data_IF_568433483990
#
_entry.id   IF_568433483990
#
_cell.length_a   1.000
_cell.length_b   1.000
_cell.length_c   1.000
_cell.angle_alpha   90.00
_cell.angle_beta   90.00
_cell.angle_gamma   90.00
#
_symmetry.space_group_name_H-M   'P 1'
#
loop_
_entity.id
_entity.type
_entity.pdbx_description
1 polymer ?
#
# COMPACT_ATOMS: atom_id res chain seq x y z
N UNK A 1 -19.69 -2.64 -24.06
CA UNK A 1 -20.37 -3.43 -22.92
C UNK A 1 -21.36 -3.36 -22.63
N UNK A 2 -22.03 -5.00 -22.20
CA UNK A 2 -24.10 -4.93 -22.43
C UNK A 2 -23.82 -4.53 -20.55
N UNK A 3 -24.77 -4.12 -20.79
CA UNK A 3 -25.76 -3.47 -19.50
C UNK A 3 -27.08 -4.08 -19.01
N UNK A 4 -27.38 -4.18 -17.82
CA UNK A 4 -28.11 -4.72 -17.25
C UNK A 4 -29.42 -3.38 -17.63
N UNK A 5 -30.93 -3.86 -17.58
CA UNK A 5 -32.25 -2.81 -17.81
C UNK A 5 -31.56 -1.91 -16.69
N UNK A 6 -31.36 -2.28 -15.62
CA UNK A 6 -31.25 -1.25 -14.42
C UNK A 6 -29.99 -0.07 -14.26
N UNK A 7 -28.98 -0.66 -14.99
CA UNK A 7 -27.69 0.20 -15.38
C UNK A 7 -27.75 0.85 -16.44
N UNK A 8 -28.92 0.33 -17.51
CA UNK A 8 -28.94 1.25 -18.89
C UNK A 8 -29.56 2.35 -18.04
N UNK A 9 -30.85 2.10 -17.66
CA UNK A 9 -31.61 3.02 -16.98
C UNK A 9 -30.58 4.62 -16.30
N UNK A 10 -29.88 4.13 -15.27
CA UNK A 10 -29.00 4.84 -14.40
C UNK A 10 -28.23 5.44 -15.19
N UNK A 11 -27.65 4.86 -16.28
CA UNK A 11 -26.73 5.73 -17.28
C UNK A 11 -27.82 6.87 -18.47
N UNK A 12 -29.08 6.66 -18.55
CA UNK A 12 -30.19 7.15 -18.82
C UNK A 12 -30.32 8.52 -17.89
N UNK A 13 -29.94 8.68 -16.64
CA UNK A 13 -30.30 9.73 -15.48
C UNK A 13 -31.71 9.12 -14.76
N UNK A 14 -31.88 8.03 -14.84
CA UNK A 14 -33.52 7.29 -13.84
C UNK A 14 -33.16 7.71 -12.11
N UNK A 15 -31.56 7.93 -12.06
CA UNK A 15 -30.92 7.95 -11.02
C UNK A 15 -30.37 9.73 -10.85
N UNK A 16 -30.68 10.72 -11.80
CA UNK A 16 -30.01 11.78 -11.80
C UNK A 16 -28.90 11.86 -12.42
N UNK A 17 -28.64 13.23 -13.00
CA UNK A 17 -27.67 13.63 -13.55
C UNK A 17 -26.23 13.34 -13.00
N UNK A 18 -25.91 13.37 -11.71
CA UNK A 18 -24.85 12.83 -11.31
C UNK A 18 -24.32 11.47 -11.35
N UNK A 19 -25.27 10.49 -10.99
CA UNK A 19 -25.44 9.04 -11.24
C UNK A 19 -25.11 8.63 -12.34
N UNK A 20 -25.69 9.45 -13.54
CA UNK A 20 -25.47 9.06 -15.01
C UNK A 20 -24.08 9.25 -15.73
N UNK A 21 -23.46 10.24 -14.46
CA UNK A 21 -21.81 10.81 -14.81
C UNK A 21 -20.99 9.37 -14.26
N UNK A 22 -21.34 9.30 -13.19
CA UNK A 22 -20.89 7.99 -12.46
C UNK A 22 -20.63 6.63 -13.28
N UNK A 23 -21.96 6.04 -13.57
CA UNK A 23 -22.21 5.08 -14.91
C UNK A 23 -21.42 5.86 -15.46
N UNK A 24 -21.54 6.53 -16.66
CA UNK A 24 -20.88 6.93 -17.69
C UNK A 24 -19.57 6.53 -18.12
N UNK A 25 -18.69 7.19 -16.45
CA UNK A 25 -17.57 6.74 -16.10
C UNK A 25 -16.89 5.22 -15.78
N UNK A 26 -17.87 4.82 -15.40
CA UNK A 26 -17.53 3.45 -15.47
C UNK A 26 -17.64 2.59 -16.70
N UNK A 27 -18.53 2.70 -17.71
CA UNK A 27 -19.18 2.33 -18.96
C UNK A 27 -17.80 2.75 -19.80
N UNK A 28 -17.00 4.10 -19.75
CA UNK A 28 -16.08 4.33 -20.32
C UNK A 28 -14.62 3.68 -20.28
N UNK A 29 -14.41 3.36 -18.64
CA UNK A 29 -13.16 2.73 -18.45
C UNK A 29 -13.27 1.75 -18.67
N UNK A 30 -14.89 0.71 -18.34
CA UNK A 30 -14.62 -0.91 -18.88
C UNK A 30 -14.51 -1.17 -20.02
N UNK A 31 -15.20 0.04 -21.14
CA UNK A 31 -14.65 -0.34 -22.82
C UNK A 31 -13.28 0.17 -22.88
N UNK A 32 -12.52 0.71 -22.62
CA UNK A 32 -11.35 1.33 -22.75
C UNK A 32 -10.13 -0.30 -22.43
N UNK A 33 -10.97 -0.96 -21.35
CA UNK A 33 -9.90 -2.36 -20.96
C UNK A 33 -10.35 -3.49 -21.04
N UNK A 34 -11.72 -3.20 -22.25
CA UNK A 34 -12.36 -4.42 -23.09
C UNK A 34 -13.27 -5.09 -22.16
N UNK A 35 -14.13 -4.52 -21.04
CA UNK A 35 -14.71 -5.37 -20.44
C UNK A 35 -16.32 -5.58 -21.00
N UNK A 36 -16.77 -6.97 -21.04
CA UNK A 36 -17.94 -6.97 -21.44
C UNK A 36 -18.75 -6.73 -20.50
N UNK A 37 -19.15 -6.66 -20.02
CA UNK A 37 -20.37 -6.14 -18.57
C UNK A 37 -19.87 -5.29 -17.18
N UNK A 38 -20.65 -5.10 -16.29
CA UNK A 38 -20.51 -4.68 -15.11
C UNK A 38 -20.93 -6.11 -14.16
N UNK A 39 -20.53 -6.16 -13.32
CA UNK A 39 -20.70 -7.20 -11.96
C UNK A 39 -20.46 -6.54 -11.00
N UNK A 40 -21.25 -6.80 -10.01
CA UNK A 40 -21.52 -6.62 -8.52
C UNK A 40 -20.43 -6.35 -7.64
N UNK A 41 -20.24 -5.32 -6.96
CA UNK A 41 -19.06 -5.34 -5.73
C UNK A 41 -19.98 -6.13 -4.64
N UNK A 42 -18.74 -7.03 -4.33
CA UNK A 42 -19.61 -8.35 -3.18
C UNK A 42 -18.84 -8.05 -1.96
N UNK A 43 -18.07 -7.67 -2.15
CA UNK A 43 -17.19 -6.65 -0.47
C UNK A 43 -18.05 -6.18 0.28
N UNK A 44 -17.69 -6.05 1.59
CA UNK A 44 -18.24 -5.35 3.01
C UNK A 44 -17.92 -3.71 2.42
N UNK A 45 -16.53 -3.60 2.54
CA UNK A 45 -16.21 -2.14 2.75
C UNK A 45 -15.22 -2.35 1.27
N UNK A 46 -15.44 -0.82 1.15
CA UNK A 46 -14.21 0.24 -0.14
C UNK A 46 -13.02 0.02 0.40
N UNK A 47 -12.09 0.76 -0.67
CA UNK A 47 -11.37 1.79 -0.06
C UNK A 47 -10.67 2.50 -1.07
N UNK A 48 -10.45 3.62 -0.58
CA UNK A 48 -9.95 4.58 -1.71
C UNK A 48 -8.88 5.25 -1.06
N UNK A 49 -7.73 5.95 -2.67
CA UNK A 49 -6.72 6.36 -2.67
C UNK A 49 -7.12 7.60 -3.00
N UNK A 50 -7.32 8.32 -2.76
CA UNK A 50 -7.30 10.01 -3.48
C UNK A 50 -6.92 11.24 -3.08
N UNK A 51 -6.62 12.42 -3.27
CA UNK A 51 -6.15 14.21 -2.66
C UNK A 51 -5.59 13.98 -1.57
N UNK A 52 -5.78 13.15 -0.82
CA UNK A 52 -4.68 13.19 0.88
C UNK A 52 -5.35 14.67 0.89
N UNK A 53 -5.71 15.26 1.04
CA UNK A 53 -5.75 16.88 1.25
C UNK A 53 -4.82 17.42 0.48
N UNK A 54 -4.52 17.20 -0.83
CA UNK A 54 -3.60 18.43 -1.62
C UNK A 54 -4.11 19.44 -1.95
N UNK A 55 -3.94 20.63 -2.06
CA UNK A 55 -4.54 21.94 -2.40
C UNK A 55 -4.35 21.77 -3.85
N UNK A 56 -3.89 21.60 -4.77
CA UNK A 56 -3.79 21.50 -5.93
C UNK A 56 -4.59 20.50 -6.82
N UNK A 57 -5.28 19.62 -6.07
CA UNK A 57 -6.44 18.89 -6.46
C UNK A 57 -7.57 19.51 -6.27
N UNK A 58 -8.29 20.56 -6.00
CA UNK A 58 -9.13 21.49 -6.24
C UNK A 58 -10.57 20.96 -6.69
N UNK A 59 -10.21 20.26 -8.38
CA UNK A 59 -11.35 19.50 -9.33
C UNK A 59 -11.47 18.23 -8.39
N UNK A 60 -11.24 17.48 -7.37
CA UNK A 60 -11.28 16.37 -7.19
C UNK A 60 -12.64 16.56 -5.81
N UNK A 61 -12.19 18.10 -5.31
CA UNK A 61 -12.79 18.21 -4.14
C UNK A 61 -14.14 18.76 -4.39
N UNK A 62 -14.18 19.58 -5.54
CA UNK A 62 -15.52 19.76 -6.10
C UNK A 62 -16.52 18.68 -7.03
N UNK A 63 -15.65 17.78 -6.95
CA UNK A 63 -16.60 16.75 -7.73
C UNK A 63 -16.96 16.11 -6.52
N UNK A 64 -16.14 15.90 -5.27
CA UNK A 64 -16.93 15.77 -3.66
C UNK A 64 -18.25 15.95 -3.51
N UNK A 65 -18.43 17.59 -3.55
CA UNK A 65 -18.99 17.87 -2.96
C UNK A 65 -20.53 18.06 -4.14
N UNK A 66 -20.17 17.85 -5.78
CA UNK A 66 -21.01 17.61 -6.15
C UNK A 66 -21.96 15.98 -6.04
N UNK A 67 -21.08 14.90 -6.18
CA UNK A 67 -21.26 13.65 -5.35
C UNK A 67 -22.25 13.61 -3.92
N UNK A 68 -21.89 14.90 -3.22
CA UNK A 68 -22.54 14.65 -1.76
C UNK A 68 -23.94 16.14 -2.03
N UNK A 69 -23.58 16.67 -2.98
CA UNK A 69 -24.94 17.35 -3.00
C UNK A 69 -26.49 17.24 -3.75
N UNK A 70 -25.80 16.19 -5.02
CA UNK A 70 -26.75 14.99 -5.37
C UNK A 70 -26.95 13.71 -4.21
N UNK A 71 -26.59 13.37 -3.12
CA UNK A 71 -26.89 12.34 -2.52
C UNK A 71 -26.43 11.27 -2.85
N UNK A 72 -25.15 11.30 -3.75
CA UNK A 72 -24.64 9.88 -4.35
C UNK A 72 -23.72 9.55 -3.39
N UNK A 73 -23.98 8.71 -1.99
CA UNK A 73 -23.29 8.62 -1.06
C UNK A 73 -23.13 6.72 -1.34
N UNK A 74 -21.70 6.63 -1.01
CA UNK A 74 -21.48 5.06 -1.51
C UNK A 74 -22.67 4.06 -0.07
N UNK A 75 -22.94 3.48 -0.61
CA UNK A 75 -23.94 1.92 0.16
C UNK A 75 -22.81 1.28 0.80
N UNK A 76 -21.96 1.23 0.32
CA UNK A 76 -21.23 0.14 0.65
C UNK A 76 -19.82 1.19 1.61
N UNK A 77 -19.75 1.24 2.44
CA UNK A 77 -18.64 2.32 3.63
C UNK A 77 -17.30 1.70 2.96
N UNK A 78 -16.24 2.36 3.40
CA UNK A 78 -14.90 2.16 2.98
C UNK A 78 -13.88 2.79 4.28
N UNK A 79 -12.54 2.00 4.07
CA UNK A 79 -11.35 3.07 4.54
C UNK A 79 -10.33 4.10 3.28
N UNK A 80 -10.16 4.46 4.17
CA UNK A 80 -8.89 5.49 2.79
C UNK A 80 -7.53 5.36 3.42
N UNK A 81 -6.87 5.90 2.07
CA UNK A 81 -5.25 5.87 2.16
C UNK A 81 -4.67 7.05 3.24
N UNK A 82 -3.59 6.60 4.17
CA UNK A 82 -3.18 7.50 5.27
C UNK A 82 -3.15 8.91 4.74
N UNK A 83 -3.12 9.59 6.07
CA UNK A 83 -3.63 11.27 6.39
C UNK A 83 -1.74 11.59 5.83
N UNK A 84 -1.55 12.56 5.22
CA UNK A 84 -0.30 13.43 5.05
C UNK A 84 0.13 13.88 6.57
N UNK A 85 -0.33 14.08 7.57
CA UNK A 85 0.08 14.98 8.56
C UNK A 85 -0.17 14.55 9.86
N UNK A 86 0.96 14.74 10.80
CA UNK A 86 0.20 14.07 12.15
C UNK A 86 2.03 15.18 12.46
N UNK A 87 1.61 15.67 13.72
CA UNK A 87 2.28 16.66 14.26
C UNK A 87 3.63 16.06 15.35
N UNK A 88 3.44 14.30 15.41
CA UNK A 88 4.70 14.08 16.46
C UNK A 88 5.45 14.03 15.06
N UNK A 89 5.25 13.92 14.30
CA UNK A 89 6.55 13.50 13.17
C UNK A 89 7.60 14.71 13.11
N UNK A 90 8.42 14.50 12.92
CA UNK A 90 9.55 15.43 13.15
C UNK A 90 9.57 16.67 11.72
N UNK A 91 9.63 17.77 12.12
CA UNK A 91 9.81 19.09 11.23
C UNK A 91 10.21 19.97 11.73
N UNK A 92 10.16 20.89 10.57
CA UNK A 92 11.07 22.04 11.82
C UNK A 92 10.05 23.46 10.95
N UNK A 93 9.63 24.88 11.58
CA UNK A 93 8.71 25.53 11.21
C UNK A 93 8.24 25.68 9.80
N UNK A 94 9.41 26.21 9.03
CA UNK A 94 9.23 26.01 7.71
C UNK A 94 8.56 25.02 6.73
N UNK A 95 8.86 23.83 7.30
CA UNK A 95 7.81 22.88 6.77
C UNK A 95 6.29 22.52 7.00
N UNK A 96 6.93 22.91 8.34
CA UNK A 96 4.96 22.74 8.98
C UNK A 96 4.29 24.06 8.36
N UNK A 97 5.12 25.33 7.93
CA UNK A 97 3.96 26.10 7.19
C UNK A 97 4.16 25.91 5.68
N UNK A 98 4.88 25.06 5.21
CA UNK A 98 4.32 24.71 3.94
C UNK A 98 3.81 23.30 3.70
N UNK A 99 3.37 22.71 4.71
CA UNK A 99 2.81 21.47 4.47
C UNK A 99 1.19 21.91 5.25
N UNK A 100 1.05 22.91 6.09
CA UNK A 100 -0.09 22.95 6.34
C UNK A 100 -1.09 24.31 5.66
N UNK A 101 0.19 25.29 5.16
CA UNK A 101 -0.45 26.23 4.33
C UNK A 101 -1.05 26.18 3.02
N UNK A 102 0.22 25.47 2.23
CA UNK A 102 0.41 25.43 1.17
C UNK A 102 -0.09 23.96 0.40
N UNK A 103 0.21 23.40 0.96
CA UNK A 103 0.64 22.03 0.29
C UNK A 103 -0.89 20.85 0.79
N UNK A 104 -1.14 20.69 1.81
CA UNK A 104 -2.29 20.23 2.52
C UNK A 104 -3.59 20.92 2.99
N UNK A 105 -3.36 21.85 2.70
CA UNK A 105 -4.29 22.96 3.06
C UNK A 105 -5.93 22.95 3.57
N UNK A 106 -5.94 21.77 2.52
CA UNK A 106 -7.59 20.93 1.65
C UNK A 106 -7.76 19.53 2.62
N UNK A 107 -7.33 19.75 3.98
CA UNK A 107 -7.26 18.53 4.33
C UNK A 107 -8.32 17.95 4.85
N UNK A 108 -8.87 19.06 6.11
CA UNK A 108 -9.92 18.95 6.58
C UNK A 108 -11.47 19.40 6.13
N UNK A 109 -11.30 19.92 4.96
CA UNK A 109 -12.66 19.68 3.95
C UNK A 109 -12.59 18.65 2.85
N UNK A 110 -11.18 17.62 2.74
CA UNK A 110 -10.92 16.43 2.34
C UNK A 110 -11.48 15.54 3.59
N UNK A 111 -11.41 15.43 4.62
CA UNK A 111 -12.10 14.72 5.78
C UNK A 111 -13.09 14.78 6.12
N UNK A 112 -13.93 15.98 5.49
CA UNK A 112 -15.30 16.56 5.98
C UNK A 112 -16.05 15.69 4.69
N UNK A 113 -15.30 15.71 3.68
CA UNK A 113 -15.93 15.11 2.53
C UNK A 113 -16.09 13.63 2.41
N UNK A 114 -14.92 13.13 3.15
CA UNK A 114 -15.32 11.44 3.17
C UNK A 114 -15.75 11.00 4.29
N UNK A 115 -16.46 11.58 4.80
CA UNK A 115 -17.19 11.60 6.68
C UNK A 115 -18.86 11.55 5.88
N UNK A 116 -19.28 12.00 4.93
CA UNK A 116 -20.03 12.72 4.21
C UNK A 116 -20.61 11.04 3.04
N UNK A 117 -19.36 11.24 2.76
CA UNK A 117 -19.37 10.01 1.62
C UNK A 117 -19.25 8.65 1.77
N UNK A 118 -18.81 8.28 3.04
CA UNK A 118 -19.37 7.37 4.08
C UNK A 118 -17.90 6.09 4.05
N UNK A 119 -16.94 7.35 4.87
CA UNK A 119 -15.83 6.47 5.50
C UNK A 119 -16.10 5.87 6.68
N UNK A 120 -15.65 5.08 6.64
CA UNK A 120 -15.97 4.40 8.54
C UNK A 120 -15.53 4.91 9.52
N UNK A 121 -14.37 5.30 10.20
CA UNK A 121 -14.13 6.18 10.39
C UNK A 121 -13.35 7.17 10.94
N UNK A 122 -12.85 7.90 11.80
CA UNK A 122 -11.45 9.08 11.71
C UNK A 122 -10.39 7.97 11.61
N UNK A 123 -10.42 6.98 12.07
CA UNK A 123 -9.50 6.26 12.43
C UNK A 123 -8.72 5.13 11.51
N UNK A 124 -9.50 4.84 10.06
CA UNK A 124 -9.92 3.81 9.19
C UNK A 124 -8.98 4.41 8.28
N UNK A 125 -7.56 5.26 8.43
CA UNK A 125 -7.06 6.18 7.39
C UNK A 125 -5.61 5.33 7.21
N UNK A 126 -5.48 4.30 6.52
CA UNK A 126 -4.32 3.73 5.88
C UNK A 126 -4.22 2.47 5.00
N UNK A 127 -3.22 2.28 4.31
CA UNK A 127 -3.05 1.17 3.53
C UNK A 127 -2.40 0.05 3.59
N UNK A 128 -2.53 -0.52 5.01
CA UNK A 128 -2.79 -1.61 5.18
C UNK A 128 -4.60 -2.29 5.80
N UNK A 129 -5.52 -1.83 5.17
CA UNK A 129 -6.69 -2.02 5.25
C UNK A 129 -7.20 -2.99 5.77
N UNK A 130 -6.22 -4.18 5.39
CA UNK A 130 -7.10 -5.70 5.42
C UNK A 130 -6.77 -5.83 6.85
N UNK A 131 -5.74 -5.27 7.77
CA UNK A 131 -4.96 -5.96 9.23
C UNK A 131 -6.74 -6.61 9.76
N UNK A 132 -6.55 -6.90 11.10
CA UNK A 132 -7.44 -6.95 11.85
C UNK A 132 -7.75 -6.25 12.87
N UNK A 133 -6.98 -5.21 13.17
CA UNK A 133 -7.11 -4.40 14.02
C UNK A 133 -7.59 -3.00 13.15
N UNK A 134 -8.35 -3.26 11.74
CA UNK A 134 -8.73 -2.24 11.05
C UNK A 134 -10.35 -2.98 10.05
N UNK A 135 -9.62 -4.10 10.49
CA UNK A 135 -11.18 -4.84 9.86
C UNK A 135 -11.84 -4.77 8.31
N UNK A 136 -11.06 -4.09 7.77
CA UNK A 136 -11.41 -4.31 5.76
C UNK A 136 -10.57 -5.32 5.70
N UNK A 137 -11.19 -6.82 5.90
CA UNK A 137 -10.41 -7.74 5.59
C UNK A 137 -11.76 -8.67 4.29
N UNK A 138 -11.85 -8.65 3.05
CA UNK A 138 -12.70 -9.18 2.20
C UNK A 138 -12.15 -10.76 2.41
N UNK A 139 -12.77 -11.70 1.75
CA UNK A 139 -12.79 -12.95 1.52
C UNK A 139 -12.61 -13.29 -0.04
N UNK A 140 -12.02 -14.57 -0.29
CA UNK A 140 -11.79 -14.87 -1.19
C UNK A 140 -12.80 -14.99 -2.26
N UNK A 141 -12.52 -14.53 -3.35
CA UNK A 141 -13.35 -14.18 -4.85
C UNK A 141 -14.57 -13.35 -4.75
N UNK A 142 -14.34 -12.23 -3.43
CA UNK A 142 -15.30 -11.35 -3.39
C UNK A 142 -14.66 -9.87 -4.43
N UNK A 143 -15.76 -10.01 -5.27
CA UNK A 143 -15.42 -8.47 -5.99
C UNK A 143 -15.52 -6.86 -5.09
N UNK A 144 -14.32 -7.02 -5.43
CA UNK A 144 -13.72 -5.28 -4.99
C UNK A 144 -13.84 -4.44 -5.52
N UNK A 145 -14.21 -2.78 -5.10
CA UNK A 145 -14.45 -1.87 -5.97
C UNK A 145 -12.41 -1.13 -4.91
N UNK A 146 -11.33 -1.12 -4.81
CA UNK A 146 -10.65 -0.87 -4.06
C UNK A 146 -9.59 -0.31 -5.58
N UNK A 147 -8.58 1.11 -4.59
CA UNK A 147 -7.65 1.30 -5.08
C UNK A 147 -6.52 1.21 -4.04
N UNK A 148 -5.50 1.93 -4.08
CA UNK A 148 -3.74 1.87 -3.04
C UNK A 148 -3.29 0.64 -3.85
N UNK A 149 -2.46 0.69 -4.51
CA UNK A 149 -1.98 -0.71 -5.01
C UNK A 149 -1.43 -1.58 -3.93
N UNK A 150 -0.56 -1.30 -2.59
CA UNK A 150 -0.16 -2.46 -1.68
C UNK A 150 -1.41 -2.86 -0.83
N UNK A 151 -2.72 -2.64 -0.97
CA UNK A 151 -4.06 -3.17 -0.57
C UNK A 151 -4.48 -4.13 -1.65
N UNK A 152 -4.34 -3.60 -3.02
CA UNK A 152 -4.95 -4.33 -3.94
C UNK A 152 -4.39 -5.40 -4.28
N UNK A 153 -2.57 -5.01 -4.10
CA UNK A 153 -2.09 -6.68 -4.07
C UNK A 153 -1.98 -7.84 -3.64
N UNK A 154 -2.55 -7.18 -2.32
CA UNK A 154 -2.12 -8.09 -1.07
C UNK A 154 -3.97 -8.88 -0.97
N UNK A 155 -4.73 -7.73 -1.05
CA UNK A 155 -5.90 -8.49 -0.98
C UNK A 155 -6.25 -9.36 -2.48
N UNK A 156 -5.26 -9.36 -3.39
CA UNK A 156 -5.77 -10.25 -4.86
C UNK A 156 -5.17 -11.48 -4.50
N UNK A 157 -4.01 -11.51 -4.06
CA UNK A 157 -2.55 -12.70 -3.77
C UNK A 157 -2.87 -13.42 -2.60
N UNK A 158 -2.68 -12.74 -1.12
CA UNK A 158 -2.98 -13.30 -0.03
C UNK A 158 -4.39 -13.71 0.27
N UNK A 159 -5.05 -13.00 0.22
CA UNK A 159 -6.95 -12.85 0.29
C UNK A 159 -7.68 -13.67 -0.46
N UNK A 160 -7.08 -13.85 -2.25
CA UNK A 160 -7.61 -14.53 -3.12
C UNK A 160 -8.72 -13.63 -3.42
N UNK A 161 -9.36 -12.18 -3.13
CA UNK A 161 -10.64 -11.64 -3.21
C UNK A 161 -9.68 -10.93 -4.97
N UNK A 162 -10.85 -10.62 -5.75
CA UNK A 162 -10.58 -10.28 -7.24
C UNK A 162 -11.04 -8.35 -7.13
N UNK A 163 -9.92 -7.61 -7.26
CA UNK A 163 -9.62 -6.23 -7.74
C UNK A 163 -8.62 -5.67 -8.75
N UNK A 164 -9.39 -5.20 -9.93
CA UNK A 164 -8.42 -4.60 -10.72
C UNK A 164 -7.64 -3.32 -10.22
N UNK A 165 -6.62 -2.88 -10.48
CA UNK A 165 -5.78 -1.86 -10.29
C UNK A 165 -6.46 -0.56 -10.72
N UNK A 166 -7.40 -0.29 -10.15
CA UNK A 166 -8.37 0.85 -10.53
C UNK A 166 -7.40 2.40 -9.61
N UNK A 167 -7.52 3.19 -10.36
CA UNK A 167 -7.10 4.94 -10.01
C UNK A 167 -7.97 5.08 -9.04
N UNK A 168 -7.54 6.41 -8.55
CA UNK A 168 -8.46 7.27 -7.38
C UNK A 168 -9.83 7.45 -8.55
N UNK A 169 -10.94 7.57 -7.79
CA UNK A 169 -12.02 7.93 -8.38
C UNK A 169 -13.37 6.81 -8.82
N UNK A 170 -12.31 6.15 -9.77
CA UNK A 170 -12.81 4.94 -10.19
C UNK A 170 -13.72 3.57 -8.92
N UNK A 171 -12.32 3.30 -8.41
CA UNK A 171 -12.59 2.72 -7.03
C UNK A 171 -14.22 3.35 -6.47
N UNK A 172 -14.11 4.64 -5.95
CA UNK A 172 -15.21 5.58 -5.28
C UNK A 172 -16.67 5.48 -5.91
N UNK A 173 -16.33 5.65 -7.53
CA UNK A 173 -17.61 5.46 -8.07
C UNK A 173 -17.96 4.13 -8.02
N UNK A 174 -17.42 3.36 -8.83
CA UNK A 174 -17.68 1.60 -8.53
C UNK A 174 -18.26 1.40 -7.06
N UNK A 175 -17.90 1.70 -6.20
CA UNK A 175 -18.62 1.58 -4.48
C UNK A 175 -19.86 2.74 -4.48
N UNK A 176 -20.00 3.87 -5.02
CA UNK A 176 -21.41 3.82 -5.02
C UNK A 176 -22.37 3.25 -6.41
N UNK A 177 -21.18 3.30 -7.24
CA UNK A 177 -22.23 2.46 -8.15
C UNK A 177 -22.80 0.76 -8.09
N UNK A 178 -21.90 0.46 -6.96
CA UNK A 178 -22.32 -1.19 -6.71
C UNK A 178 -22.09 -2.01 -7.29
N UNK A 179 -21.03 -1.58 -8.61
CA UNK A 179 -20.52 -2.65 -9.83
C UNK A 179 -19.24 -1.82 -10.24
N UNK A 180 -18.57 -2.91 -10.84
CA UNK A 180 -17.40 -2.66 -11.30
C UNK A 180 -17.14 -3.55 -12.97
N UNK A 181 -16.45 -2.69 -13.88
CA UNK A 181 -16.15 -3.49 -14.86
C UNK A 181 -16.00 -4.57 -14.94
N UNK A 182 -16.08 -5.82 -15.50
CA UNK A 182 -15.51 -7.24 -15.54
C UNK A 182 -14.50 -7.58 -16.30
N UNK A 183 -13.63 -7.29 -16.13
CA UNK A 183 -12.00 -7.26 -17.12
C UNK A 183 -11.06 -7.93 -16.09
N UNK A 184 -9.72 -8.16 -16.65
CA UNK A 184 -8.18 -8.26 -16.08
C UNK A 184 -8.39 -8.99 -14.45
N UNK A 185 -8.45 -8.69 -13.36
CA UNK A 185 -8.31 -9.65 -12.45
C UNK A 185 -9.50 -10.01 -11.70
N UNK A 186 -10.91 -9.43 -12.35
CA UNK A 186 -11.68 -10.12 -11.83
C UNK A 186 -12.23 -11.48 -12.90
N UNK A 187 -11.49 -11.37 -13.70
CA UNK A 187 -11.40 -13.31 -15.04
C UNK A 187 -10.58 -13.89 -13.96
N UNK A 188 -11.04 -14.97 -14.81
CA UNK A 188 -9.91 -16.66 -14.46
C UNK A 188 -8.90 -16.02 -15.14
N UNK A 189 -8.93 -15.82 -16.23
CA UNK A 189 -8.07 -15.84 -17.35
C UNK A 189 -6.82 -14.70 -17.32
N UNK A 190 -7.55 -13.29 -16.31
CA UNK A 190 -6.86 -12.25 -16.19
C UNK A 190 -5.59 -12.24 -14.82
N UNK A 191 -6.39 -13.62 -14.14
CA UNK A 191 -5.14 -13.85 -12.84
C UNK A 191 -4.01 -15.18 -12.85
N UNK A 192 -4.12 -15.77 -14.31
CA UNK A 192 -3.30 -16.99 -14.77
C UNK A 192 -1.20 -16.15 -14.71
N UNK A 193 -0.83 -16.96 -14.20
CA UNK A 193 0.70 -16.60 -14.36
C UNK A 193 1.13 -16.01 -15.74
N UNK A 194 2.13 -15.22 -15.83
CA UNK A 194 2.58 -14.47 -17.18
C UNK A 194 4.40 -15.37 -17.18
N UNK A 195 4.42 -15.53 -15.84
CA UNK A 195 6.06 -15.57 -15.17
C UNK A 195 6.12 -16.54 -14.74
N UNK A 196 7.33 -17.25 -14.46
CA UNK A 196 7.90 -17.95 -13.33
C UNK A 196 9.02 -17.28 -12.58
N UNK A 197 8.61 -17.20 -11.49
CA UNK A 197 10.03 -16.98 -10.72
C UNK A 197 10.04 -17.79 -9.73
N UNK A 198 11.44 -18.15 -9.58
CA UNK A 198 12.24 -19.11 -8.73
C UNK A 198 13.41 -18.55 -7.77
N UNK A 199 13.22 -18.76 -6.61
CA UNK A 199 13.83 -18.00 -5.66
C UNK A 199 14.99 -19.16 -5.51
N UNK A 200 15.80 -18.68 -5.58
CA UNK A 200 17.48 -20.00 -4.88
C UNK A 200 18.11 -18.76 -4.25
N UNK A 201 17.78 -18.25 -3.41
CA UNK A 201 18.69 -17.72 -2.54
C UNK A 201 19.47 -18.44 -0.84
N UNK A 202 20.30 -18.15 -0.65
CA UNK A 202 21.18 -19.14 0.40
C UNK A 202 20.67 -18.53 1.77
N UNK A 203 19.58 -17.56 1.90
CA UNK A 203 19.34 -17.14 3.18
C UNK A 203 17.94 -16.78 2.84
N UNK A 204 17.18 -16.29 3.97
CA UNK A 204 15.84 -15.98 3.44
C UNK A 204 15.71 -14.17 2.91
N UNK A 205 15.31 -14.04 1.70
CA UNK A 205 15.28 -13.01 1.13
C UNK A 205 14.76 -11.83 1.58
N UNK A 206 15.26 -10.64 1.65
CA UNK A 206 14.65 -9.70 2.14
C UNK A 206 13.24 -8.61 1.84
N UNK A 207 12.10 -8.95 2.14
CA UNK A 207 10.58 -8.74 1.11
C UNK A 207 10.61 -7.65 0.43
N UNK A 208 11.45 -6.58 0.62
CA UNK A 208 11.37 -5.43 0.35
C UNK A 208 12.50 -5.45 -1.24
N UNK A 209 13.36 -6.47 -1.05
CA UNK A 209 14.25 -6.33 -1.91
C UNK A 209 13.95 -7.60 -3.32
N UNK A 210 13.08 -8.25 -2.62
CA UNK A 210 12.83 -9.33 -3.70
C UNK A 210 11.45 -9.04 -4.28
N UNK A 211 11.12 -8.48 -3.13
CA UNK A 211 9.66 -7.45 -4.36
C UNK A 211 9.89 -6.83 -5.37
N UNK A 212 10.76 -5.87 -5.08
CA UNK A 212 11.21 -5.20 -6.52
C UNK A 212 12.16 -5.74 -7.24
N UNK A 213 13.22 -6.47 -6.85
CA UNK A 213 13.73 -7.58 -7.97
C UNK A 213 12.42 -8.10 -8.94
N UNK A 214 11.38 -8.72 -8.38
CA UNK A 214 10.25 -9.32 -9.00
C UNK A 214 10.03 -8.20 -9.88
N UNK A 215 9.29 -7.21 -9.64
CA UNK A 215 7.98 -5.85 -9.85
C UNK A 215 9.09 -5.42 -11.22
N UNK A 216 10.57 -4.72 -10.73
CA UNK A 216 11.71 -4.32 -11.99
C UNK A 216 11.59 -5.30 -13.11
N UNK A 217 11.17 -6.74 -13.28
CA UNK A 217 11.44 -7.59 -14.07
C UNK A 217 9.91 -8.04 -15.09
N UNK A 218 9.09 -8.45 -14.40
CA UNK A 218 8.05 -8.59 -14.69
C UNK A 218 6.69 -7.64 -14.92
N UNK A 219 6.91 -6.14 -14.28
CA UNK A 219 6.59 -4.87 -14.94
C UNK A 219 5.10 -5.23 -14.14
N UNK A 220 3.77 -5.21 -14.96
CA UNK A 220 2.20 -5.46 -14.44
C UNK A 220 1.88 -6.99 -14.65
N UNK A 221 2.50 -7.90 -14.95
CA UNK A 221 2.58 -9.60 -15.29
C UNK A 221 2.48 -9.65 -14.20
N UNK A 222 1.46 -11.23 -13.92
CA UNK A 222 1.20 -11.82 -13.13
C UNK A 222 2.61 -12.70 -12.86
N UNK A 223 3.33 -13.05 -11.53
CA UNK A 223 4.43 -13.88 -10.97
C UNK A 223 3.81 -15.31 -10.42
N UNK A 224 4.21 -16.52 -10.94
CA UNK A 224 3.92 -17.37 -10.28
C UNK A 224 5.20 -17.57 -9.15
N UNK A 225 5.35 -17.24 -8.08
CA UNK A 225 6.99 -17.04 -7.52
C UNK A 225 6.88 -18.91 -7.02
N UNK A 226 8.21 -19.84 -6.75
CA UNK A 226 8.57 -20.72 -6.41
C UNK A 226 9.23 -20.89 -5.74
N UNK A 227 9.86 -21.69 -4.51
CA UNK A 227 10.77 -21.80 -3.36
C UNK A 227 10.65 -20.29 -2.05
N UNK A 228 9.95 -19.78 -2.52
CA UNK A 228 9.84 -18.39 -1.28
C UNK A 228 9.24 -19.35 -0.03
N UNK A 229 7.87 -20.32 -0.31
CA UNK A 229 7.66 -20.93 0.93
C UNK A 229 8.99 -22.16 1.83
N UNK A 230 9.98 -22.15 1.42
CA UNK A 230 11.05 -22.85 2.33
C UNK A 230 11.29 -21.81 3.67
N UNK A 231 11.30 -20.32 3.04
CA UNK A 231 11.69 -19.11 3.98
C UNK A 231 10.77 -19.14 5.00
N UNK A 232 9.40 -19.01 4.40
CA UNK A 232 8.20 -18.71 4.77
C UNK A 232 7.10 -19.20 5.51
N UNK A 233 7.52 -20.71 4.71
CA UNK A 233 6.35 -21.53 5.59
C UNK A 233 4.85 -21.61 3.94
N UNK A 234 3.93 -22.54 4.76
CA UNK A 234 2.85 -22.80 3.76
C UNK A 234 1.99 -22.84 4.73
N UNK A 235 1.76 -21.62 5.43
CA UNK A 235 0.92 -21.41 6.58
C UNK A 235 0.96 -19.67 6.42
N UNK A 236 -0.15 -18.82 6.18
CA UNK A 236 -0.75 -17.87 6.59
C UNK A 236 -0.31 -17.33 8.14
N UNK A 237 0.50 -17.36 8.77
CA UNK A 237 0.69 -16.65 10.17
C UNK A 237 1.31 -15.42 10.16
N UNK A 238 1.12 -14.58 11.00
CA UNK A 238 1.91 -12.79 11.48
C UNK A 238 2.96 -12.92 10.73
N UNK A 239 4.17 -13.68 10.92
CA UNK A 239 5.56 -14.12 10.19
C UNK A 239 5.19 -13.62 8.47
N UNK A 240 4.51 -14.43 8.39
CA UNK A 240 4.30 -14.24 6.08
C UNK A 240 3.37 -13.21 6.36
N UNK A 241 2.15 -12.75 7.10
CA UNK A 241 1.06 -11.52 6.27
C UNK A 241 2.27 -10.48 6.28
N UNK A 242 3.30 -9.92 7.40
CA UNK A 242 4.57 -8.93 7.64
C UNK A 242 5.19 -9.17 6.65
N UNK A 243 5.75 -10.27 6.03
CA UNK A 243 6.57 -10.46 5.10
C UNK A 243 5.98 -10.26 3.39
N UNK A 244 4.62 -10.73 3.23
CA UNK A 244 3.98 -10.94 1.93
C UNK A 244 3.59 -9.28 1.42
N UNK A 245 3.21 -8.39 3.20
CA UNK A 245 2.37 -6.81 2.85
C UNK A 245 3.32 -6.46 2.56
N UNK A 246 4.76 -6.39 2.49
CA UNK A 246 6.04 -5.75 2.73
C UNK A 246 6.73 -6.05 0.96
N UNK A 247 6.49 -7.47 1.26
CA UNK A 247 7.05 -7.76 -0.62
C UNK A 247 6.01 -7.40 -1.38
N UNK A 248 4.62 -7.40 -1.29
CA UNK A 248 3.35 -7.11 -2.41
C UNK A 248 3.82 -5.74 -2.89
N UNK A 249 4.00 -4.68 -1.93
CA UNK A 249 4.27 -3.30 -1.83
C UNK A 249 5.47 -3.64 -2.78
N UNK A 250 6.69 -3.59 -2.64
CA UNK A 250 7.91 -3.69 -3.24
C UNK A 250 7.58 -3.76 -4.78
N UNK A 251 6.66 -5.33 -5.08
CA UNK A 251 6.54 -5.70 -6.10
C UNK A 251 5.42 -4.44 -7.05
N UNK A 252 4.42 -3.97 -6.59
CA UNK A 252 3.47 -2.84 -7.02
C UNK A 252 3.91 -1.86 -7.61
N UNK A 253 4.89 -1.41 -6.24
CA UNK A 253 5.43 0.20 -6.43
C UNK A 253 7.18 -0.15 -7.47
N UNK A 254 7.47 -0.91 -7.91
CA UNK A 254 8.48 -1.57 -8.84
C UNK A 254 8.03 -2.23 -10.02
N UNK A 255 7.31 -2.29 -10.27
CA UNK A 255 6.55 -2.81 -11.72
C UNK A 255 5.37 -2.99 -11.92
N UNK A 256 4.21 -2.02 -11.10
CA UNK A 256 2.68 -2.31 -10.91
C UNK A 256 1.84 -3.61 -10.92
N UNK A 257 3.06 -4.58 -10.24
CA UNK A 257 2.37 -6.22 -10.02
C UNK A 257 0.86 -5.83 -8.94
N UNK A 258 -0.38 -6.34 -9.64
CA UNK A 258 -1.27 -6.19 -8.78
C UNK A 258 -1.88 -7.58 -8.19
N UNK A 259 -1.32 -9.03 -8.60
CA UNK A 259 -1.55 -10.31 -8.15
C UNK A 259 -0.52 -10.75 -8.32
N UNK A 260 -0.20 -11.68 -7.03
CA UNK A 260 1.37 -12.67 -7.48
C UNK A 260 0.63 -13.86 -7.00
N UNK A 261 0.76 -15.33 -7.31
CA UNK A 261 1.25 -16.42 -6.87
C UNK A 261 2.12 -17.25 -6.27
N UNK A 262 1.90 -17.54 -4.98
CA UNK A 262 3.39 -18.13 -3.95
C UNK A 262 2.83 -19.65 -4.04
N UNK A 263 3.52 -20.59 -4.74
CA UNK A 263 3.66 -21.78 -4.45
C UNK A 263 2.84 -22.35 -2.72
N UNK A 264 1.96 -23.34 -2.75
CA UNK A 264 1.86 -23.94 -1.46
C UNK A 264 1.55 -22.55 -0.81
N UNK A 265 1.22 -21.28 -0.68
CA UNK A 265 1.02 -20.74 0.37
C UNK A 265 -0.53 -19.55 -0.25
N UNK A 266 -0.30 -18.94 -1.11
CA UNK A 266 -1.72 -18.19 -1.79
C UNK A 266 -2.57 -19.00 -2.01
N UNK A 267 -4.00 -18.57 -1.77
CA UNK A 267 -4.72 -19.59 -1.63
C UNK A 267 -4.73 -20.21 -3.43
N UNK A 268 -4.78 -19.11 -4.59
CA UNK A 268 -5.56 -19.85 -5.91
C UNK A 268 -3.97 -20.54 -6.65
N UNK A 269 -3.05 -20.25 -5.84
CA UNK A 269 -1.84 -21.50 -6.06
C UNK A 269 -2.09 -22.49 -5.04
N UNK A 270 -2.07 -22.59 -3.97
CA UNK A 270 -2.89 -23.94 -3.09
C UNK A 270 -3.75 -24.55 -3.80
N UNK A 271 -4.77 -24.04 -4.45
CA UNK A 271 -6.34 -24.48 -4.68
C UNK A 271 -5.70 -24.98 -6.54
N UNK A 272 -4.51 -24.83 -7.36
CA UNK A 272 -4.92 -24.64 -8.89
C UNK A 272 -3.46 -25.23 -9.40
N UNK A 273 -2.58 -24.95 -8.29
CA UNK A 273 -0.88 -25.17 -8.32
C UNK A 273 -0.54 -24.94 -9.75
N UNK A 274 0.54 -25.30 -10.58
CA UNK A 274 0.74 -24.65 -11.64
C UNK A 274 -0.52 -24.53 -12.58
N UNK A 275 -1.36 -25.17 -12.38
CA UNK A 275 -2.69 -25.04 -14.06
C UNK A 275 -2.53 -23.48 -13.82
N UNK A 276 -2.19 -22.69 -13.10
CA UNK A 276 -2.27 -21.12 -13.06
C UNK A 276 -1.29 -20.62 -14.08
N UNK A 277 -0.01 -21.28 -14.64
CA UNK A 277 1.25 -20.68 -15.52
C UNK A 277 0.50 -21.10 -16.83
N UNK A 278 1.00 -19.76 -17.23
CA UNK A 278 0.69 -19.82 -18.88
C UNK A 278 1.16 -20.85 -19.50
N UNK A 279 1.31 -21.30 -20.65
CA UNK A 279 2.07 -22.06 -21.33
C UNK A 279 3.31 -21.30 -22.31
N UNK A 280 4.33 -21.43 -21.77
CA UNK A 280 5.63 -21.08 -22.22
C UNK A 280 5.60 -20.00 -21.48
N UNK A 281 4.86 -19.26 -20.15
CA UNK A 281 5.67 -18.48 -19.33
C UNK A 281 7.13 -18.62 -18.95
N UNK A 282 8.00 -17.28 -19.30
CA UNK A 282 9.47 -17.48 -19.20
C UNK A 282 9.93 -17.33 -17.62
N UNK A 283 11.05 -17.63 -17.19
CA UNK A 283 11.01 -18.69 -15.95
C UNK A 283 12.35 -17.14 -15.79
N UNK A 284 12.29 -16.07 -14.35
CA UNK A 284 13.38 -15.51 -13.82
C UNK A 284 13.45 -15.94 -12.58
N UNK A 285 15.06 -16.71 -12.83
CA UNK A 285 15.81 -17.15 -11.17
C UNK A 285 16.29 -15.90 -10.68
N UNK A 286 16.27 -15.82 -9.36
CA UNK A 286 16.72 -14.85 -8.28
C UNK A 286 17.60 -15.27 -7.23
N UNK A 287 18.65 -15.39 -7.46
CA UNK A 287 19.92 -15.60 -6.38
C UNK A 287 20.14 -14.67 -5.51
N UNK A 288 20.98 -14.69 -4.53
CA UNK A 288 22.16 -13.79 -4.04
C UNK A 288 22.71 -12.73 -5.16
N UNK A 289 23.25 -12.92 -5.91
CA UNK A 289 24.03 -13.01 -6.88
C UNK A 289 23.08 -11.49 -7.56
N UNK A 290 21.77 -12.10 -7.89
CA UNK A 290 20.96 -11.22 -8.62
C UNK A 290 19.91 -10.16 -7.79
N UNK A 291 20.01 -10.20 -6.40
CA UNK A 291 19.41 -9.52 -5.53
C UNK A 291 20.61 -8.51 -5.03
N UNK A 292 21.61 -8.53 -4.95
CA UNK A 292 23.01 -7.95 -4.49
C UNK A 292 22.33 -7.06 -6.05
N UNK A 293 22.69 -7.07 -7.47
CA UNK A 293 22.89 -6.50 -8.93
C UNK A 293 21.36 -5.89 -8.47
N UNK A 294 20.29 -6.44 -8.24
CA UNK A 294 19.09 -5.27 -8.29
C UNK A 294 19.76 -4.63 -7.37
N UNK A 295 19.86 -4.48 -6.25
CA UNK A 295 20.29 -3.45 -4.51
C UNK A 295 21.19 -2.86 -5.44
N UNK A 296 22.44 -2.87 -6.03
CA UNK A 296 23.40 -1.97 -6.69
C UNK A 296 22.63 -1.13 -7.25
N UNK A 297 21.60 -1.79 -8.40
CA UNK A 297 21.40 -0.31 -9.25
C UNK A 297 20.43 0.39 -8.56
N UNK A 298 19.76 0.62 -7.29
CA UNK A 298 19.28 1.27 -6.89
C UNK A 298 19.52 3.18 -6.92
N UNK A 299 19.04 4.16 -7.90
CA UNK A 299 19.54 5.61 -7.95
C UNK A 299 19.90 5.85 -6.56
N UNK A 300 20.66 6.88 -6.55
CA UNK A 300 21.00 7.71 -5.28
C UNK A 300 21.00 8.81 -5.64
N UNK A 301 19.42 9.24 -5.48
CA UNK A 301 19.53 11.03 -5.73
C UNK A 301 19.66 12.31 -4.96
N UNK A 302 20.89 11.78 -3.44
CA UNK A 302 20.85 12.80 -2.67
C UNK A 302 21.93 13.47 -3.08
N UNK A 303 21.83 15.41 -2.87
CA UNK A 303 22.86 16.09 -3.84
C UNK A 303 24.04 16.01 -3.17
N UNK A 304 24.54 15.36 -1.49
CA UNK A 304 26.06 14.47 -1.37
C UNK A 304 25.55 13.39 -1.14
N UNK A 305 25.85 12.36 -1.69
CA UNK A 305 25.97 10.75 -1.49
C UNK A 305 26.86 10.50 0.31
N UNK A 306 27.44 11.30 0.66
CA UNK A 306 27.97 10.98 1.98
C UNK A 306 27.60 12.11 3.24
N UNK A 307 26.16 12.44 3.04
CA UNK A 307 25.44 13.07 3.59
C UNK A 307 24.82 12.56 4.76
N UNK A 308 25.31 12.79 5.78
CA UNK A 308 24.82 12.22 7.71
C UNK A 308 22.77 12.29 7.07
N UNK A 309 22.45 11.06 7.46
CA UNK A 309 20.94 10.84 7.00
C UNK A 309 20.27 11.80 8.55
N UNK A 310 19.43 12.37 8.46
CA UNK A 310 18.47 13.65 9.37
C UNK A 310 16.68 12.99 9.89
N UNK A 311 16.52 11.65 9.06
CA UNK A 311 15.51 11.38 9.33
C UNK A 311 15.31 9.55 8.70
N UNK A 312 14.55 8.85 9.53
CA UNK A 312 14.75 7.65 9.02
C UNK A 312 13.03 7.16 9.10
N UNK A 313 12.40 6.57 8.07
CA UNK A 313 10.91 6.09 8.16
C UNK A 313 11.11 4.36 7.82
N UNK A 314 10.06 3.65 8.50
CA UNK A 314 9.68 2.31 8.51
C UNK A 314 8.33 2.47 9.01
N UNK A 315 7.72 1.28 7.85
CA UNK A 315 6.52 1.14 7.48
C UNK A 315 5.52 1.52 6.83
N UNK A 316 6.43 1.53 5.16
CA UNK A 316 5.80 2.04 4.09
C UNK A 316 5.95 0.87 3.03
N UNK A 317 4.68 -0.20 3.25
CA UNK A 317 3.33 0.16 3.90
C UNK A 317 3.32 0.02 5.54
N UNK A 318 2.02 0.36 5.57
CA UNK A 318 2.08 0.86 7.52
C UNK A 318 2.19 -0.76 8.44
N UNK A 319 3.01 -0.86 9.55
CA UNK A 319 3.91 -2.11 10.14
C UNK A 319 2.28 -2.59 10.69
N UNK A 320 2.66 -3.81 10.88
CA UNK A 320 1.84 -4.72 11.33
C UNK A 320 1.72 -4.79 13.35
N UNK A 321 0.97 -5.16 14.18
CA UNK A 321 1.11 -5.08 15.39
C UNK A 321 2.88 -6.15 15.79
N UNK A 322 2.86 -7.12 15.05
CA UNK A 322 3.92 -7.77 15.24
C UNK A 322 4.92 -7.28 14.42
N UNK A 323 5.16 -6.60 13.82
CA UNK A 323 6.09 -6.00 13.08
C UNK A 323 6.83 -4.76 14.22
N UNK A 324 5.52 -4.05 14.60
CA UNK A 324 5.86 -2.60 15.93
C UNK A 324 6.86 -3.72 16.99
N UNK A 325 6.11 -4.56 17.48
CA UNK A 325 6.82 -5.36 18.87
C UNK A 325 7.96 -5.77 18.66
N UNK A 326 8.49 -6.69 17.43
CA UNK A 326 9.60 -7.51 17.07
C UNK A 326 10.86 -6.04 16.49
N UNK A 327 10.53 -5.41 15.86
CA UNK A 327 10.87 -4.06 15.69
C UNK A 327 11.50 -3.41 16.91
N UNK A 328 10.64 -3.41 17.95
CA UNK A 328 10.55 -2.24 19.28
C UNK A 328 11.61 -3.53 19.99
N UNK A 329 11.86 -4.86 19.89
CA UNK A 329 12.76 -5.75 21.03
C UNK A 329 14.57 -5.50 19.97
N UNK A 330 14.24 -5.62 18.99
CA UNK A 330 15.42 -5.33 18.10
C UNK A 330 15.74 -4.40 18.08
N UNK A 331 15.51 -3.06 18.51
CA UNK A 331 16.28 -1.90 17.98
C UNK A 331 16.20 -1.55 19.70
N UNK A 332 15.83 -1.87 20.61
CA UNK A 332 16.38 -2.05 22.00
C UNK A 332 17.66 -3.06 22.23
N UNK A 333 17.68 -4.22 21.81
CA UNK A 333 18.60 -4.99 21.72
C UNK A 333 19.92 -4.31 21.00
N UNK A 334 19.61 -3.95 19.87
CA UNK A 334 20.71 -2.90 18.77
C UNK A 334 21.28 -1.60 19.68
N UNK A 335 20.42 -1.18 20.60
CA UNK A 335 20.73 0.26 21.65
C UNK A 335 21.72 -0.40 22.20
N UNK A 336 21.38 -1.44 23.34
CA UNK A 336 21.81 -1.79 24.42
C UNK A 336 23.52 -2.87 24.00
N UNK A 337 23.61 -3.10 22.76
CA UNK A 337 24.90 -3.73 22.15
C UNK A 337 26.06 -2.54 22.00
N UNK A 338 25.12 -1.55 21.46
CA UNK A 338 26.13 -0.23 20.99
C UNK A 338 26.12 0.62 22.27
N UNK A 339 25.70 0.52 23.67
CA UNK A 339 25.71 1.57 24.60
C UNK A 339 25.20 2.58 24.55
N UNK A 340 24.01 2.86 23.77
CA UNK A 340 23.58 3.70 23.54
C UNK A 340 21.76 3.48 24.41
N UNK A 341 20.68 5.00 24.64
CA UNK A 341 19.68 4.24 25.22
C UNK A 341 18.74 5.01 24.48
N UNK A 342 19.11 6.02 23.58
CA UNK A 342 18.13 6.39 22.31
C UNK A 342 18.97 6.71 21.13
N UNK A 343 17.96 6.26 19.67
CA UNK A 343 17.88 6.11 18.57
C UNK A 343 18.95 7.71 18.22
N UNK A 344 19.83 7.58 17.65
CA UNK A 344 20.76 8.75 17.01
C UNK A 344 20.64 9.47 15.51
N UNK A 345 19.47 9.16 14.95
CA UNK A 345 18.48 9.40 14.01
C UNK A 345 17.04 9.69 14.20
N UNK A 346 16.64 11.01 14.07
CA UNK A 346 15.16 10.89 14.07
C UNK A 346 14.64 9.68 13.30
N UNK A 347 13.70 9.15 13.96
CA UNK A 347 13.32 7.93 13.71
C UNK A 347 11.38 7.71 13.72
N UNK A 348 10.99 7.29 12.88
CA UNK A 348 9.10 7.53 12.49
C UNK A 348 8.80 6.07 11.93
N UNK A 349 8.55 5.53 12.58
CA UNK A 349 7.58 3.93 12.31
C UNK A 349 5.94 4.30 12.17
N UNK A 350 6.03 3.77 11.04
CA UNK A 350 3.87 4.55 10.60
C UNK A 350 3.45 2.77 11.04
N UNK A 351 2.07 2.98 11.09
CA UNK A 351 1.33 2.18 11.18
C UNK A 351 -0.21 2.31 11.36
N UNK A 352 -1.68 2.02 10.77
CA UNK A 352 -2.23 1.75 10.82
C UNK A 352 -3.19 2.52 12.33
N UNK A 353 -4.19 3.48 12.39
CA UNK A 353 -4.72 3.80 13.77
C UNK A 353 -5.14 3.20 14.48
N UNK A 354 -5.69 1.81 13.87
CA UNK A 354 -6.04 1.12 14.68
C UNK A 354 -5.13 -0.17 15.34
N UNK A 355 -3.93 -0.19 14.43
CA UNK A 355 -2.77 -0.98 14.64
C UNK A 355 -2.26 -0.38 16.41
N UNK A 356 -2.36 1.07 15.88
CA UNK A 356 -1.25 2.37 17.13
C UNK A 356 -1.72 1.92 18.52
N UNK A 357 -2.85 1.76 18.26
CA UNK A 357 -4.21 1.78 19.47
C UNK A 357 -3.90 0.59 20.09
N UNK A 358 -4.16 -0.53 19.11
CA UNK A 358 -3.71 -2.09 19.63
C UNK A 358 -2.35 -1.74 20.51
N UNK A 359 -1.26 -1.36 19.92
CA UNK A 359 0.17 -1.20 20.35
C UNK A 359 0.40 -0.21 22.07
N UNK A 360 -0.68 0.27 21.88
CA UNK A 360 -0.53 1.27 22.93
C UNK A 360 -1.23 0.87 24.25
N UNK A 361 -1.73 -0.25 24.08
CA UNK A 361 -2.14 -1.77 24.92
C UNK A 361 -0.98 -1.95 25.52
N UNK A 362 -0.32 -2.27 24.58
CA UNK A 362 0.85 -3.56 25.42
C UNK A 362 2.23 -2.98 25.93
N UNK A 363 3.27 -3.37 26.70
CA UNK A 363 4.34 -3.40 27.16
C UNK A 363 5.15 -2.66 26.23
N UNK A 364 5.32 -3.10 25.04
CA UNK A 364 6.01 -2.74 23.96
C UNK A 364 6.34 -0.94 23.51
N UNK A 365 4.70 -0.18 23.74
CA UNK A 365 4.52 1.07 23.86
C UNK A 365 5.61 2.10 24.75
N UNK A 366 5.11 1.28 25.83
CA UNK A 366 6.39 2.37 26.68
C UNK A 366 8.14 2.51 26.45
N UNK A 367 8.16 0.82 26.18
CA UNK A 367 9.35 0.42 25.44
C UNK A 367 9.93 1.28 24.14
N UNK A 368 9.16 1.29 22.96
CA UNK A 368 9.59 1.82 21.67
C UNK A 368 9.46 3.85 21.97
N UNK A 369 8.85 4.09 22.75
CA UNK A 369 8.97 5.77 23.50
C UNK A 369 10.01 6.16 24.27
N UNK A 370 10.88 5.40 25.10
CA UNK A 370 12.37 5.04 25.54
C UNK A 370 13.14 5.29 24.82
N UNK A 371 12.92 5.15 23.50
CA UNK A 371 14.02 4.89 22.74
C UNK A 371 14.17 6.02 21.68
N UNK A 372 13.24 6.77 21.67
CA UNK A 372 12.83 8.00 20.83
C UNK A 372 12.42 8.02 19.39
N UNK A 373 11.90 6.31 19.47
CA UNK A 373 10.99 6.59 17.83
C UNK A 373 10.01 7.15 18.38
N UNK A 374 9.68 8.13 17.04
CA UNK A 374 7.94 8.08 16.64
C UNK A 374 7.14 7.05 16.32
N UNK A 375 6.10 7.22 16.91
CA UNK A 375 5.11 6.06 16.10
C UNK A 375 4.22 7.08 15.74
N UNK A 376 3.63 7.06 14.05
CA UNK A 376 2.80 7.59 13.51
C UNK A 376 2.11 7.27 12.74
N UNK A 377 0.84 7.48 12.20
CA UNK A 377 0.03 7.04 11.06
C UNK A 377 0.12 7.81 9.36
N UNK A 378 0.72 8.57 9.66
CA UNK A 378 0.83 9.43 8.19
C UNK A 378 1.47 8.18 6.92
N UNK A 379 1.37 9.00 6.03
CA UNK A 379 2.40 8.16 4.44
C UNK A 379 3.09 8.83 4.60
N UNK A 380 4.38 8.30 4.83
CA UNK A 380 5.56 8.84 4.81
C UNK A 380 5.92 9.45 3.25
N UNK A 381 5.13 9.09 2.04
CA UNK A 381 5.11 9.33 0.70
C UNK A 381 5.00 10.76 0.74
N UNK A 382 3.60 11.28 1.11
CA UNK A 382 3.12 12.17 1.34
C UNK A 382 3.77 13.22 2.28
N UNK A 383 4.62 13.07 2.93
CA UNK A 383 5.80 13.51 3.94
C UNK A 383 7.25 14.28 2.78
N UNK A 384 7.24 13.20 2.18
CA UNK A 384 8.49 13.33 1.03
C UNK A 384 7.94 14.38 0.15
N UNK A 385 6.86 14.49 -0.36
CA UNK A 385 6.60 15.16 -1.56
C UNK A 385 6.58 16.23 -1.42
N UNK A 386 7.36 17.09 -0.19
CA UNK A 386 7.61 18.48 -0.22
C UNK A 386 8.75 19.03 -0.46
N UNK A 387 9.09 19.91 -1.55
CA UNK A 387 10.00 20.55 -1.49
C UNK A 387 11.41 20.99 -0.29
N UNK A 388 10.90 20.63 0.39
CA UNK A 388 12.20 21.20 1.71
C UNK A 388 12.40 19.86 2.25
N UNK A 389 11.38 18.57 2.26
CA UNK A 389 11.81 17.32 2.42
C UNK A 389 12.42 16.79 1.47
N UNK A 390 12.13 16.49 0.38
CA UNK A 390 12.77 16.22 -0.58
C UNK A 390 14.23 16.69 -0.70
N UNK A 391 14.79 17.19 -0.25
CA UNK A 391 16.53 17.92 -0.09
C UNK A 391 17.09 17.52 1.07
N UNK A 392 16.14 16.58 2.43
CA UNK A 392 16.57 16.02 3.10
C UNK A 392 17.08 14.70 2.79
N UNK A 393 18.36 13.71 3.35
CA UNK A 393 19.01 12.39 3.62
C UNK A 393 18.22 12.04 4.09
N UNK A 394 17.20 11.26 3.57
CA UNK A 394 16.24 10.13 4.11
C UNK A 394 16.53 8.83 4.23
N UNK A 395 16.53 7.89 4.75
CA UNK A 395 16.82 6.51 4.96
C UNK A 395 15.58 5.66 5.81
N UNK A 396 15.29 4.73 4.52
CA UNK A 396 13.66 3.95 4.45
C UNK A 396 14.37 2.22 4.75
N UNK A 397 13.45 1.54 5.06
CA UNK A 397 13.27 0.20 4.71
C UNK A 397 12.29 -0.23 3.96
N UNK A 398 11.39 0.87 3.37
CA UNK A 398 10.70 0.55 1.61
C UNK A 398 10.99 0.86 0.62
N UNK A 399 10.75 0.14 -0.22
CA UNK A 399 11.21 0.08 -1.71
C UNK A 399 9.84 0.67 -2.37
N UNK A 400 8.72 0.96 -1.82
CA UNK A 400 7.65 1.72 -2.14
C UNK A 400 8.55 3.22 -2.00
N UNK A 401 8.54 4.04 -0.69
CA UNK A 401 8.93 4.85 -0.63
C UNK A 401 10.51 5.44 -1.53
N UNK A 402 11.40 4.65 -1.01
CA UNK A 402 12.59 4.93 -2.22
C UNK A 402 12.23 5.43 -3.86
N UNK A 403 10.91 4.21 -4.43
CA UNK A 403 10.97 4.33 -5.74
C UNK A 403 9.81 5.89 -6.06
N UNK A 404 9.45 6.37 -5.24
CA UNK A 404 8.29 7.74 -5.35
C UNK A 404 9.04 8.81 -4.50
N UNK A 405 10.36 8.81 -4.06
CA UNK A 405 11.01 9.98 -3.67
C UNK A 405 12.38 9.29 -3.47
N UNK A 406 13.00 10.89 -2.62
CA UNK A 406 14.23 11.18 -2.54
C UNK A 406 15.19 10.10 -1.68
N UNK A 407 14.54 9.20 -1.00
CA UNK A 407 14.54 8.28 0.53
C UNK A 407 15.60 7.68 0.01
N UNK A 408 16.47 7.19 0.55
CA UNK A 408 17.56 5.81 -0.14
C UNK A 408 17.03 4.65 0.95
N UNK A 409 17.10 3.50 0.29
CA UNK A 409 16.77 2.13 0.98
C UNK A 409 18.04 1.83 1.59
N UNK A 410 17.71 0.63 2.67
CA UNK A 410 18.60 0.31 2.98
C UNK A 410 17.16 -0.98 4.15
N UNK A 411 18.32 -2.82 4.47
CA UNK A 411 17.70 -3.25 4.75
C UNK A 411 17.38 -3.16 6.30
N UNK A 412 16.21 -3.34 6.61
CA UNK A 412 15.96 -3.60 7.94
C UNK A 412 17.02 -3.68 8.63
N UNK A 413 18.04 -4.64 9.16
CA UNK A 413 19.01 -4.82 10.11
C UNK A 413 20.16 -3.78 9.95
N UNK A 414 20.30 -3.20 8.62
CA UNK A 414 20.99 -1.78 8.23
C UNK A 414 20.42 -1.00 8.99
N UNK A 415 19.15 -0.84 8.81
CA UNK A 415 18.52 1.16 9.45
C UNK A 415 18.45 0.49 11.04
N UNK A 416 18.34 -0.64 11.34
CA UNK A 416 18.49 -0.72 12.94
C UNK A 416 20.00 -0.59 13.51
N UNK A 417 20.80 -0.41 12.46
CA UNK A 417 22.35 -0.89 12.93
C UNK A 417 22.70 0.80 12.90
N UNK A 418 22.23 1.79 11.95
CA UNK A 418 22.89 3.09 11.79
C UNK A 418 21.81 3.82 12.66
N UNK A 419 20.87 3.30 13.21
CA UNK A 419 19.60 4.50 13.89
C UNK A 419 20.56 4.36 15.21
N UNK A 420 20.79 3.44 15.70
CA UNK A 420 21.73 2.87 17.16
C UNK A 420 22.81 2.78 17.26
N UNK A 421 23.63 3.07 16.44
CA UNK A 421 24.97 2.58 16.98
C UNK A 421 25.81 3.85 17.08
N UNK A 422 25.36 5.22 17.24
CA UNK A 422 25.51 6.77 17.20
C UNK A 422 26.56 7.23 15.94
N UNK A 423 26.78 8.55 15.94
CA UNK A 423 27.42 9.28 14.94
C UNK A 423 29.16 8.81 15.85
N UNK A 424 30.08 8.19 15.14
CA UNK A 424 31.34 8.21 14.89
C UNK A 424 32.17 9.30 14.56
#
# INVERSE_FOLDING_TARGET
MKLTPEQQAVLDGSKGTVMAKVMKTLVMYGDAFGAEKMVPVTSTYGHTVISFGINAMKPVYDLYDQLIEAGAFSEQKFTADPLPLDKNVPSNPLQDLVFHQFMYKQQARYEAQLRKLGILSDKDYTCTCYLDEVGNKPKQGEVLSWAESSAVVYANSVLGARCNRNSGMIELMGSIAGCVPYFGFLTDDGRKADWIVEVRTTKKPEPQLLGSAIGMKVMEKVPYVKGLDQWIGTEINEDAIAYLKDFGAATASNGAVGLYHIEHLTPEAVQQGEALIRDGAPVYVIDDAELQRVRESYPCVWKDLNAKPKLCFMGCPHMTLHQLIDTTERVEASLRAHGQRKVCIPTVFTAAPGVIEAFEKTEYAPRLRNTGVVLSYICPLMYMNNPLSKAMPVITSSNKLRTYSTARYYTEDEIITMITKGAN
#
